data_IF_509452502525
#
_entry.id   IF_509452502525
#
_cell.length_a   1.000
_cell.length_b   1.000
_cell.length_c   1.000
_cell.angle_alpha   90.00
_cell.angle_beta   90.00
_cell.angle_gamma   90.00
#
_symmetry.space_group_name_H-M   'P 1'
#
loop_
_entity.id
_entity.type
_entity.pdbx_description
1 polymer ?
#
# COMPACT_ATOMS: atom_id res chain seq x y z
N UNK A 1 3.37 -26.18 -6.95
CA UNK A 1 4.49 -25.20 -6.37
C UNK A 1 3.45 -24.45 -5.63
N UNK A 2 3.52 -24.16 -3.88
CA UNK A 2 2.61 -24.25 -3.17
C UNK A 2 2.14 -22.25 -3.57
N UNK A 3 0.89 -21.73 -3.77
CA UNK A 3 0.82 -20.46 -3.81
C UNK A 3 0.80 -20.14 -2.00
N UNK A 4 0.93 -18.41 -1.89
CA UNK A 4 1.29 -18.11 -0.80
C UNK A 4 0.61 -16.86 -1.30
N UNK A 5 -0.25 -16.36 -0.05
CA UNK A 5 -0.08 -14.36 0.31
C UNK A 5 0.94 -13.69 0.20
N UNK A 6 1.25 -12.65 -0.56
CA UNK A 6 2.45 -12.12 -0.29
C UNK A 6 1.57 -10.64 0.37
N UNK A 7 2.17 -10.02 1.72
CA UNK A 7 1.39 -8.63 1.78
C UNK A 7 2.68 -7.04 1.18
N UNK A 8 1.57 -6.87 0.54
CA UNK A 8 3.29 -5.15 -0.06
C UNK A 8 2.42 -4.04 0.46
N UNK A 9 3.53 -3.32 1.06
CA UNK A 9 3.24 -2.14 1.41
C UNK A 9 3.62 -0.94 0.58
N UNK A 10 2.98 0.06 -0.01
CA UNK A 10 3.15 1.05 -0.83
C UNK A 10 3.15 2.44 -0.02
N UNK A 11 4.01 3.33 0.27
CA UNK A 11 3.81 4.72 0.79
C UNK A 11 5.05 5.67 -0.11
N UNK A 12 4.22 6.17 -0.14
CA UNK A 12 5.04 8.07 -0.36
C UNK A 12 6.53 7.81 0.52
N UNK A 13 7.45 8.33 -0.17
CA UNK A 13 8.87 8.49 0.15
C UNK A 13 8.71 9.94 1.59
N UNK A 14 9.29 9.74 2.62
CA UNK A 14 9.87 10.47 3.61
C UNK A 14 10.27 11.75 2.74
N UNK A 15 9.94 13.39 3.33
CA UNK A 15 10.26 14.66 2.66
C UNK A 15 9.68 14.67 1.34
N UNK A 16 8.40 14.10 0.79
CA UNK A 16 7.15 14.24 0.10
C UNK A 16 6.28 14.48 0.66
N UNK A 17 4.84 15.37 -0.26
CA UNK A 17 4.06 15.11 0.55
C UNK A 17 2.96 14.12 0.02
N UNK A 18 2.44 13.48 0.96
CA UNK A 18 1.56 12.26 1.01
C UNK A 18 0.23 12.55 0.60
N UNK A 19 -0.40 12.95 -0.39
CA UNK A 19 -1.53 13.63 -0.75
C UNK A 19 -2.58 13.12 -0.50
N UNK A 20 -2.79 11.96 0.02
CA UNK A 20 -4.30 11.32 0.12
C UNK A 20 -3.73 11.45 2.09
N UNK A 21 -2.84 11.32 2.71
CA UNK A 21 -2.52 11.54 3.92
C UNK A 21 -3.04 12.93 4.57
N UNK A 22 -2.64 14.24 3.17
CA UNK A 22 -3.01 15.78 3.36
C UNK A 22 -4.34 15.50 3.71
N UNK A 23 -5.16 14.81 2.68
CA UNK A 23 -6.37 14.86 2.17
C UNK A 23 -7.74 14.63 3.35
N UNK A 24 -6.93 13.27 4.15
CA UNK A 24 -7.50 12.56 4.79
C UNK A 24 -7.33 13.28 6.10
N UNK A 25 -6.17 13.57 6.66
CA UNK A 25 -6.09 14.78 7.61
C UNK A 25 -7.14 16.48 7.67
N UNK A 26 -7.18 16.58 5.78
CA UNK A 26 -8.30 17.69 6.38
C UNK A 26 -9.48 17.39 6.42
N UNK A 27 -10.23 16.18 5.91
CA UNK A 27 -11.67 15.25 5.84
C UNK A 27 -11.40 15.58 7.90
N UNK A 28 -10.51 14.71 8.18
CA UNK A 28 -10.50 14.89 9.85
C UNK A 28 -10.65 16.02 10.56
N UNK A 29 -10.40 17.06 10.08
CA UNK A 29 -10.28 18.61 10.77
C UNK A 29 -11.54 18.80 10.54
N UNK A 30 -11.99 18.51 9.59
CA UNK A 30 -13.74 19.56 8.44
C UNK A 30 -14.78 17.96 9.62
N UNK A 31 -14.48 17.43 10.46
CA UNK A 31 -15.27 16.38 10.89
C UNK A 31 -15.09 17.31 12.53
N UNK A 32 -14.63 17.94 12.65
CA UNK A 32 -14.51 19.05 14.39
C UNK A 32 -13.29 18.08 14.84
N UNK A 33 -12.80 16.94 14.53
CA UNK A 33 -11.57 15.96 15.55
C UNK A 33 -10.20 16.48 15.29
N UNK A 34 -9.62 17.29 16.65
CA UNK A 34 -8.52 17.46 16.59
C UNK A 34 -7.67 16.93 17.10
N UNK A 35 -7.88 16.09 17.71
CA UNK A 35 -6.55 14.65 18.07
C UNK A 35 -5.45 14.10 17.15
N UNK A 36 -5.92 14.58 15.80
CA UNK A 36 -4.69 13.99 14.97
C UNK A 36 -4.45 14.90 14.38
N UNK A 37 -3.33 14.86 14.11
CA UNK A 37 -1.74 16.12 13.63
C UNK A 37 -1.74 15.97 12.41
N UNK A 38 -1.39 14.66 12.05
CA UNK A 38 -1.01 14.23 10.60
C UNK A 38 -1.41 12.93 10.12
N UNK A 39 -1.67 12.63 9.01
CA UNK A 39 -1.93 11.01 8.69
C UNK A 39 -0.94 10.44 7.61
N UNK A 40 -0.68 9.60 7.29
CA UNK A 40 0.20 8.57 6.58
C UNK A 40 -0.68 7.65 6.18
N UNK A 41 -0.87 7.84 4.27
CA UNK A 41 -1.23 6.74 3.65
C UNK A 41 -0.75 5.62 3.72
N UNK A 42 -0.96 4.42 3.23
CA UNK A 42 -0.11 3.33 3.20
C UNK A 42 -0.93 2.57 1.86
N UNK A 43 -0.75 2.39 1.15
CA UNK A 43 -1.56 1.24 0.22
C UNK A 43 -1.11 -0.41 0.05
N UNK A 44 -2.09 -1.14 0.66
CA UNK A 44 -1.53 -2.66 0.63
C UNK A 44 -2.01 -3.26 -0.31
N UNK A 45 -1.47 -4.54 -0.42
CA UNK A 45 -1.54 -5.14 -1.56
C UNK A 45 -1.37 -6.76 -1.33
N UNK A 46 -2.48 -7.55 -1.20
CA UNK A 46 -2.27 -9.12 -1.19
C UNK A 46 -2.40 -9.63 -2.41
N UNK A 47 -1.06 -9.95 -2.59
CA UNK A 47 -0.44 -10.77 -4.17
C UNK A 47 -0.74 -12.49 -3.82
N UNK A 48 -1.64 -13.06 -4.09
CA UNK A 48 -1.73 -14.49 -3.93
C UNK A 48 -0.60 -15.13 -5.55
N UNK A 49 0.48 -15.77 -5.15
CA UNK A 49 1.41 -16.53 -6.28
C UNK A 49 2.65 -17.33 -5.36
N UNK A 50 2.34 -18.24 -6.63
CA UNK A 50 3.93 -19.08 -6.09
C UNK A 50 5.29 -18.80 -6.84
N UNK A 51 5.29 -17.28 -6.95
CA UNK A 51 6.53 -16.58 -7.40
C UNK A 51 7.10 -16.50 -6.55
N UNK A 52 8.36 -16.78 -6.76
CA UNK A 52 9.74 -15.93 -5.69
C UNK A 52 9.37 -14.82 -4.83
N UNK A 53 10.39 -14.68 -3.78
CA UNK A 53 10.63 -13.60 -2.96
C UNK A 53 10.87 -12.09 -3.96
N UNK A 54 11.96 -12.64 -4.45
CA UNK A 54 12.58 -12.07 -5.87
C UNK A 54 11.61 -11.45 -7.10
N UNK A 55 11.26 -12.27 -7.49
CA UNK A 55 9.99 -11.79 -8.57
C UNK A 55 9.09 -10.71 -7.78
N UNK A 56 8.55 -10.71 -6.81
CA UNK A 56 7.69 -10.60 -5.74
C UNK A 56 7.94 -8.79 -5.44
N UNK A 57 9.17 -9.06 -5.40
CA UNK A 57 9.72 -7.43 -4.28
C UNK A 57 9.87 -6.58 -6.11
N UNK A 58 10.48 -7.41 -7.25
CA UNK A 58 10.18 -6.64 -8.71
C UNK A 58 8.88 -6.56 -8.96
N UNK A 59 7.47 -6.73 -8.52
CA UNK A 59 6.27 -6.13 -8.44
C UNK A 59 6.25 -5.00 -7.41
N UNK A 60 6.74 -5.21 -6.49
CA UNK A 60 6.46 -4.24 -5.48
C UNK A 60 7.03 -2.75 -5.97
N UNK A 61 8.50 -3.20 -6.76
CA UNK A 61 9.10 -1.63 -6.86
C UNK A 61 8.95 -1.10 -8.37
N UNK A 62 8.83 -2.38 -9.37
CA UNK A 62 8.59 -2.00 -11.14
C UNK A 62 7.12 -1.85 -11.00
N UNK A 63 5.94 -2.10 -10.90
CA UNK A 63 4.58 -1.95 -11.48
C UNK A 63 3.88 -1.70 -10.28
N UNK A 64 3.57 -1.22 -8.45
CA UNK A 64 3.12 -1.12 -7.83
C UNK A 64 3.31 0.50 -7.24
N UNK A 65 4.54 1.08 -7.51
CA UNK A 65 5.33 1.89 -7.06
C UNK A 65 5.93 2.65 -7.56
N UNK A 66 5.52 3.91 -7.82
CA UNK A 66 6.62 5.20 -8.24
C UNK A 66 7.72 4.75 -8.32
N UNK A 67 8.76 4.58 -8.71
CA UNK A 67 10.36 5.17 -8.45
C UNK A 67 11.07 6.09 -7.25
N UNK A 68 10.54 6.74 -8.07
CA UNK A 68 10.99 8.21 -7.95
C UNK A 68 9.92 8.96 -6.32
N UNK A 69 8.61 8.59 -6.49
CA UNK A 69 7.79 9.22 -5.14
C UNK A 69 7.61 8.44 -4.19
N UNK A 70 7.25 7.07 -4.27
CA UNK A 70 7.18 6.12 -3.51
C UNK A 70 8.47 5.24 -3.10
N UNK A 71 8.34 4.29 -1.98
CA UNK A 71 8.92 3.22 -1.11
C UNK A 71 7.89 1.88 -0.62
N UNK A 72 8.31 0.61 -1.26
CA UNK A 72 7.81 -0.65 -0.79
C UNK A 72 8.10 -1.28 -0.29
N UNK A 73 7.93 -2.19 0.42
CA UNK A 73 7.93 -3.17 1.62
C UNK A 73 7.31 -4.78 0.90
N UNK A 74 7.70 -5.61 0.97
CA UNK A 74 7.13 -7.15 1.35
C UNK A 74 7.63 -7.77 2.41
N UNK A 75 6.45 -7.95 2.99
CA UNK A 75 6.09 -8.88 4.41
C UNK A 75 6.86 -8.44 5.82
N UNK A 76 6.43 -6.81 5.29
CA UNK A 76 6.85 -6.40 6.51
C UNK A 76 6.17 -4.94 6.30
N UNK A 77 6.03 -3.63 7.61
CA UNK A 77 5.21 -2.74 7.64
C UNK A 77 6.56 -1.66 6.60
N UNK A 78 5.82 -0.64 5.92
CA UNK A 78 6.56 -0.31 4.93
C UNK A 78 7.24 1.07 5.92
N UNK A 79 6.62 1.77 6.61
CA UNK A 79 7.06 3.00 7.74
C UNK A 79 6.91 2.23 8.60
N UNK A 80 8.18 2.61 9.86
CA UNK A 80 7.99 2.36 11.44
C UNK A 80 7.19 3.17 12.05
N UNK A 81 6.21 2.25 12.74
CA UNK A 81 5.25 2.69 13.82
C UNK A 81 6.12 3.85 15.10
N UNK A 82 6.11 5.26 14.91
CA UNK A 82 6.99 5.81 16.07
C UNK A 82 5.77 5.95 17.19
N UNK A 83 6.17 6.68 18.10
CA UNK A 83 5.34 6.89 19.46
C UNK A 83 4.09 7.44 19.26
N UNK A 84 2.98 7.45 19.81
CA UNK A 84 1.80 8.23 19.34
C UNK A 84 0.73 7.50 18.29
N UNK A 85 1.41 7.04 17.53
CA UNK A 85 0.77 6.43 16.31
C UNK A 85 -0.36 5.28 16.25
N UNK A 86 -1.42 5.34 16.09
CA UNK A 86 -2.70 4.76 15.29
C UNK A 86 -2.34 4.29 14.39
N UNK A 87 -2.68 2.43 13.78
CA UNK A 87 -2.72 2.17 12.75
C UNK A 87 -4.07 1.97 12.12
N UNK A 88 -4.71 2.78 11.51
CA UNK A 88 -6.06 1.69 11.02
C UNK A 88 -6.08 1.06 9.19
N UNK A 89 -6.09 -0.39 9.16
CA UNK A 89 -6.29 -0.50 8.14
C UNK A 89 -7.78 -1.15 7.97
N UNK A 90 -7.53 -0.85 6.84
CA UNK A 90 -8.93 -0.71 5.87
C UNK A 90 -9.12 -1.53 4.84
N UNK A 91 -9.84 -2.90 5.03
CA UNK A 91 -10.43 -3.65 3.79
C UNK A 91 -11.70 -3.71 3.37
N UNK A 92 -11.69 -4.06 1.69
CA UNK A 92 -13.49 -4.18 1.21
C UNK A 92 -13.67 -5.53 2.08
N UNK A 93 -14.90 -5.28 2.11
CA UNK A 93 -15.58 -6.61 2.53
C UNK A 93 -15.48 -7.74 1.60
N UNK A 94 -15.86 -8.91 1.69
CA UNK A 94 -15.50 -9.85 1.08
C UNK A 94 -17.25 -10.01 0.39
N UNK A 95 -16.93 -10.61 -1.23
CA UNK A 95 -17.23 -9.84 -2.01
C UNK A 95 -17.84 -8.94 -2.57
N UNK A 96 -16.99 -7.91 -2.38
CA UNK A 96 -16.75 -6.86 -2.93
C UNK A 96 -15.94 -6.50 -3.82
N UNK A 97 -16.58 -6.24 -4.86
CA UNK A 97 -15.39 -5.80 -6.46
C UNK A 97 -14.18 -4.96 -6.12
N UNK A 98 -13.01 -5.28 -5.86
CA UNK A 98 -11.83 -4.50 -6.22
C UNK A 98 -11.71 -4.17 -7.77
N UNK A 99 -11.82 -2.96 -8.00
CA UNK A 99 -12.07 -2.01 -9.36
C UNK A 99 -9.96 -1.84 -9.76
N UNK A 100 -9.34 -1.79 -8.57
CA UNK A 100 -7.55 -2.20 -9.32
C UNK A 100 -7.36 -3.35 -9.19
N UNK A 101 -7.89 -4.42 -8.49
CA UNK A 101 -7.59 -6.04 -9.19
C UNK A 101 -7.00 -6.63 -10.55
N UNK A 102 -7.92 -6.15 -11.62
CA UNK A 102 -7.93 -6.33 -12.68
C UNK A 102 -6.79 -6.25 -13.22
N UNK A 103 -6.53 -4.53 -13.33
CA UNK A 103 -5.49 -3.79 -13.76
C UNK A 103 -4.39 -4.33 -13.13
N UNK A 104 -4.27 -4.56 -12.19
CA UNK A 104 -2.55 -5.19 -11.24
C UNK A 104 -2.72 -6.41 -11.66
N UNK A 105 -3.41 -7.39 -12.24
CA UNK A 105 -3.09 -8.91 -12.65
C UNK A 105 -2.51 -8.42 -13.69
N UNK A 106 -3.26 -8.14 -14.56
CA UNK A 106 -3.04 -7.75 -15.86
C UNK A 106 -1.48 -7.11 -16.38
N UNK A 107 -0.85 -5.71 -15.21
CA UNK A 107 0.26 -5.60 -15.63
C UNK A 107 0.98 -6.10 -14.31
N UNK A 108 0.83 -7.27 -13.81
CA UNK A 108 1.89 -8.60 -12.65
C UNK A 108 2.00 -9.88 -14.42
N UNK A 109 1.09 -10.24 -15.22
CA UNK A 109 1.12 -11.00 -16.45
C UNK A 109 1.94 -10.21 -17.69
N UNK A 110 1.56 -9.14 -17.36
CA UNK A 110 2.83 -8.60 -18.66
C UNK A 110 4.37 -8.42 -18.38
N UNK A 111 4.41 -8.09 -16.89
CA UNK A 111 5.60 -8.55 -16.45
C UNK A 111 6.55 -9.80 -16.50
N UNK A 112 5.53 -10.80 -17.06
CA UNK A 112 6.03 -12.33 -17.20
C UNK A 112 5.81 -13.55 -16.03
N UNK A 113 5.10 -12.89 -15.49
CA UNK A 113 4.38 -13.43 -13.66
C UNK A 113 3.29 -14.00 -13.85
#
# INVERSE_FOLDING_TARGET
MREKVWRIEVATREGLIDPAGEAITSDIADLGLTGVRSVRFVRVFFVKTGESAAKVRKIATELLSDPICDVSAVGRHVLKAARDVSVVEVVRKPGVMDPVEASTLKGIAEMGY
#
